data_IF_660496703659
#
_entry.id   IF_660496703659
#
_cell.length_a   1.000
_cell.length_b   1.000
_cell.length_c   1.000
_cell.angle_alpha   90.00
_cell.angle_beta   90.00
_cell.angle_gamma   90.00
#
_symmetry.space_group_name_H-M   'P 1'
#
loop_
_entity.id
_entity.type
_entity.pdbx_description
1 polymer ?
#
# COMPACT_ATOMS: atom_id res chain seq x y z
N UNK A 1 3.47 16.30 -18.18
CA UNK A 1 4.19 15.27 -18.70
C UNK A 1 2.39 14.12 -18.88
N UNK A 2 2.03 13.91 -17.68
CA UNK A 2 1.11 13.27 -18.04
C UNK A 2 0.81 11.82 -16.93
N UNK A 3 2.30 11.46 -17.09
CA UNK A 3 2.63 10.38 -15.93
C UNK A 3 2.15 10.55 -14.66
N UNK A 4 2.06 9.93 -13.82
CA UNK A 4 2.26 9.78 -12.66
C UNK A 4 3.14 9.61 -12.12
N UNK A 5 3.54 11.00 -11.05
CA UNK A 5 4.63 11.23 -10.39
C UNK A 5 4.99 11.67 -8.89
N UNK A 6 5.49 11.44 -8.37
CA UNK A 6 5.49 11.27 -6.36
C UNK A 6 6.39 12.65 -6.55
N UNK A 7 5.38 13.26 -5.40
CA UNK A 7 5.37 14.38 -4.86
C UNK A 7 5.73 14.18 -3.16
N UNK A 8 6.20 15.57 -2.35
CA UNK A 8 6.06 15.37 -0.84
C UNK A 8 5.98 16.69 -0.82
N UNK A 9 4.95 16.46 0.47
CA UNK A 9 4.77 18.29 1.34
C UNK A 9 5.10 17.90 2.34
N UNK A 10 4.51 18.97 3.09
CA UNK A 10 4.32 18.75 4.71
C UNK A 10 3.11 18.25 5.18
N UNK A 11 2.93 17.99 6.26
CA UNK A 11 1.40 17.54 7.14
C UNK A 11 0.79 18.43 6.65
N UNK A 12 1.07 19.83 7.00
CA UNK A 12 -0.24 20.67 6.51
C UNK A 12 -0.87 21.10 4.97
N UNK A 13 0.08 20.57 4.58
CA UNK A 13 0.11 20.91 2.39
C UNK A 13 0.75 21.60 2.03
N UNK A 14 1.59 22.08 2.84
CA UNK A 14 2.79 23.11 2.31
C UNK A 14 3.24 22.97 1.83
N UNK A 15 4.57 23.68 1.10
CA UNK A 15 5.99 23.25 0.51
C UNK A 15 5.83 21.63 -0.46
N UNK A 16 5.08 21.85 -1.24
CA UNK A 16 4.86 20.62 -2.05
C UNK A 16 6.21 20.64 -3.30
N UNK A 17 7.17 19.41 -3.07
CA UNK A 17 7.76 19.12 -3.92
C UNK A 17 7.77 18.11 -4.67
N UNK A 18 8.29 18.04 -6.35
CA UNK A 18 8.04 17.12 -6.81
C UNK A 18 9.57 15.97 -6.90
N UNK A 19 9.33 14.48 -6.64
CA UNK A 19 10.82 14.24 -6.31
C UNK A 19 11.26 12.89 -7.51
N UNK A 20 10.27 12.96 -8.35
CA UNK A 20 10.41 12.12 -9.93
C UNK A 20 10.28 12.65 -11.00
N UNK A 21 11.05 12.84 -12.13
CA UNK A 21 10.50 14.04 -12.99
C UNK A 21 10.90 13.18 -14.00
N UNK A 22 10.05 11.81 -14.84
CA UNK A 22 10.55 11.02 -15.65
C UNK A 22 9.66 10.69 -16.95
N UNK A 23 9.54 10.22 -17.68
CA UNK A 23 9.04 9.24 -18.61
C UNK A 23 7.98 8.33 -18.51
N UNK A 24 8.53 8.02 -17.04
CA UNK A 24 7.82 7.09 -16.75
C UNK A 24 6.70 7.12 -15.89
N UNK A 25 5.98 6.11 -15.16
CA UNK A 25 4.66 6.05 -13.90
C UNK A 25 5.54 5.83 -12.92
N UNK A 26 5.44 6.80 -11.79
CA UNK A 26 5.99 6.25 -10.48
C UNK A 26 4.59 6.67 -9.49
N UNK A 27 4.64 5.25 -8.53
CA UNK A 27 3.73 5.41 -7.73
C UNK A 27 3.56 4.70 -6.70
N UNK A 28 2.69 4.26 -5.12
CA UNK A 28 2.64 3.95 -4.42
C UNK A 28 4.09 3.77 -3.88
N UNK A 29 4.41 4.78 -3.40
CA UNK A 29 5.44 5.69 -2.50
C UNK A 29 5.45 4.92 -0.49
N UNK A 30 6.34 4.30 -0.45
CA UNK A 30 6.50 3.72 1.21
C UNK A 30 8.21 4.25 1.79
N UNK A 31 7.93 4.87 2.71
CA UNK A 31 9.23 5.46 3.44
C UNK A 31 10.01 4.68 4.26
N UNK A 32 11.02 4.17 4.20
CA UNK A 32 12.35 3.69 5.65
C UNK A 32 11.32 4.28 6.74
N UNK A 33 11.76 3.50 7.55
CA UNK A 33 11.52 4.09 9.10
C UNK A 33 11.81 5.11 10.04
N UNK A 34 13.35 5.39 9.51
CA UNK A 34 14.31 6.69 9.59
C UNK A 34 13.81 7.72 8.42
N UNK A 35 12.83 7.73 8.03
CA UNK A 35 12.83 8.94 7.00
C UNK A 35 13.55 9.03 5.93
N UNK A 36 15.08 8.64 5.79
CA UNK A 36 16.01 8.64 4.90
C UNK A 36 15.71 8.60 3.42
N UNK A 37 15.04 7.23 2.78
CA UNK A 37 15.04 6.82 1.86
C UNK A 37 13.11 6.16 1.45
N UNK A 38 13.39 5.89 0.32
CA UNK A 38 11.51 5.62 -0.03
C UNK A 38 11.66 4.57 -1.19
N UNK A 39 10.79 3.54 -0.92
CA UNK A 39 10.57 2.50 -1.83
C UNK A 39 9.64 2.86 -3.02
N UNK A 40 9.73 3.06 -4.16
CA UNK A 40 8.02 2.99 -4.99
C UNK A 40 8.23 2.31 -6.25
N UNK A 41 6.94 2.39 -7.08
CA UNK A 41 7.04 1.20 -7.83
C UNK A 41 6.91 2.24 -9.11
N UNK A 42 7.54 1.87 -9.88
CA UNK A 42 7.78 2.50 -11.34
C UNK A 42 7.99 1.76 -12.15
N UNK A 43 8.02 1.91 -13.76
CA UNK A 43 8.22 1.54 -15.10
C UNK A 43 9.45 2.18 -15.95
N UNK A 44 10.07 2.56 -15.42
CA UNK A 44 11.50 3.36 -15.64
C UNK A 44 11.85 2.09 -16.33
N UNK A 45 12.14 0.93 -15.89
CA UNK A 45 13.29 0.29 -16.04
C UNK A 45 12.86 -0.84 -17.38
N UNK A 46 11.87 -1.04 -17.80
CA UNK A 46 11.15 -1.53 -18.77
C UNK A 46 11.68 -0.61 -20.15
N UNK A 47 11.67 0.75 -20.19
CA UNK A 47 11.53 1.68 -21.54
C UNK A 47 9.93 1.22 -21.42
N UNK A 48 8.99 0.54 -21.29
CA UNK A 48 7.69 0.99 -21.93
C UNK A 48 6.70 1.26 -20.75
N UNK A 49 5.40 0.90 -20.97
CA UNK A 49 4.54 1.98 -19.53
C UNK A 49 3.71 0.33 -19.02
N UNK A 50 4.65 -0.96 -19.45
CA UNK A 50 3.49 -2.09 -19.23
C UNK A 50 4.18 -2.86 -17.95
N UNK A 51 5.43 -2.97 -17.33
CA UNK A 51 5.74 -3.78 -16.30
C UNK A 51 6.50 -2.49 -15.10
N UNK A 52 5.91 -2.73 -14.03
CA UNK A 52 6.66 -2.06 -12.70
C UNK A 52 7.31 -3.37 -12.02
N UNK A 53 8.73 -2.24 -11.60
CA UNK A 53 9.92 -2.15 -10.58
C UNK A 53 9.48 -2.07 -9.23
N UNK A 54 9.87 -2.90 -8.29
CA UNK A 54 10.37 -1.79 -6.94
C UNK A 54 11.83 -0.95 -7.17
N UNK A 55 11.26 -0.09 -6.78
CA UNK A 55 12.77 1.30 -7.23
C UNK A 55 12.84 1.65 -5.44
N UNK A 56 14.11 2.28 -5.48
CA UNK A 56 14.33 2.86 -4.43
C UNK A 56 15.28 4.54 -4.45
N UNK A 57 15.08 5.51 -3.84
CA UNK A 57 15.81 6.77 -3.72
C UNK A 57 15.46 7.54 -2.46
N UNK A 58 16.49 8.33 -2.38
CA UNK A 58 16.90 8.99 -1.07
C UNK A 58 15.81 10.18 -0.74
N UNK A 59 15.11 10.83 0.60
CA UNK A 59 14.14 11.23 0.83
C UNK A 59 14.20 12.72 -0.03
N UNK A 60 15.06 12.75 -0.48
CA UNK A 60 15.31 14.26 -1.78
C UNK A 60 15.29 13.69 -3.31
N UNK A 61 14.59 12.70 -3.20
CA UNK A 61 14.35 12.29 -5.01
C UNK A 61 16.29 11.71 -5.47
N UNK A 62 17.01 12.15 -5.26
CA UNK A 62 18.73 11.83 -5.60
C UNK A 62 18.44 10.23 -5.36
N UNK A 63 19.63 9.23 -6.13
CA UNK A 63 19.93 8.15 -6.36
C UNK A 63 19.27 7.33 -6.18
N UNK A 64 18.32 7.33 -7.14
CA UNK A 64 16.98 6.11 -7.90
C UNK A 64 18.27 4.91 -8.08
N UNK A 65 17.59 4.04 -7.87
CA UNK A 65 17.91 2.59 -7.98
C UNK A 65 16.69 1.49 -8.10
N UNK A 66 17.28 0.93 -8.48
CA UNK A 66 16.24 -0.37 -9.00
C UNK A 66 16.25 -1.91 -8.33
N UNK A 67 15.42 -2.18 -7.50
CA UNK A 67 15.59 -3.44 -6.71
C UNK A 67 14.73 -4.66 -6.91
N UNK A 68 14.03 -4.81 -8.54
CA UNK A 68 13.97 -6.12 -8.66
C UNK A 68 13.64 -5.96 -10.26
N UNK A 69 13.69 -6.75 -10.97
CA UNK A 69 13.70 -7.07 -12.32
C UNK A 69 13.01 -8.22 -12.64
N UNK A 70 12.88 -8.52 -14.34
CA UNK A 70 12.17 -9.43 -14.83
C UNK A 70 10.88 -9.17 -15.41
N UNK A 71 10.19 -10.02 -16.08
CA UNK A 71 9.13 -10.03 -16.91
C UNK A 71 7.72 -9.56 -15.94
N UNK A 72 7.57 -9.47 -14.77
CA UNK A 72 6.72 -9.56 -13.80
C UNK A 72 6.27 -8.71 -13.32
N UNK A 73 5.23 -7.76 -13.36
CA UNK A 73 4.73 -6.53 -12.05
C UNK A 73 4.74 -6.73 -10.89
N UNK A 74 5.34 -5.95 -10.11
CA UNK A 74 5.86 -5.64 -9.03
C UNK A 74 5.21 -4.29 -8.70
N UNK A 75 4.61 -4.44 -7.24
CA UNK A 75 3.54 -3.02 -6.99
C UNK A 75 3.83 -3.13 -5.33
N UNK A 76 2.83 -1.92 -4.83
CA UNK A 76 2.58 -1.49 -3.46
C UNK A 76 3.54 -1.98 -2.19
N UNK A 77 5.21 -1.68 -2.38
CA UNK A 77 6.37 -2.07 -1.45
C UNK A 77 5.73 -1.06 0.08
N UNK A 78 6.19 -1.91 0.56
CA UNK A 78 6.09 -1.90 2.14
C UNK A 78 7.35 -2.24 2.84
N UNK A 79 7.65 -1.58 3.80
CA UNK A 79 9.15 -0.99 4.79
C UNK A 79 8.92 -1.80 6.05
N UNK A 80 9.30 -3.01 6.52
CA UNK A 80 9.16 -3.12 7.71
C UNK A 80 9.49 -1.96 8.71
N UNK A 81 9.35 -2.09 10.12
CA UNK A 81 9.45 -1.40 11.43
C UNK A 81 10.91 -1.11 11.33
N UNK A 82 11.91 -1.71 11.62
CA UNK A 82 13.32 -1.87 11.60
C UNK A 82 14.01 -1.65 9.97
N UNK A 83 13.14 -1.16 9.12
CA UNK A 83 13.83 -0.94 8.10
C UNK A 83 14.61 -2.30 7.04
N UNK A 84 14.74 -3.69 7.81
CA UNK A 84 15.52 -4.38 6.92
C UNK A 84 14.67 -5.20 5.76
N UNK A 85 13.62 -5.37 6.20
CA UNK A 85 12.30 -6.24 4.87
C UNK A 85 11.86 -4.89 3.98
N UNK A 86 11.39 -5.44 2.59
CA UNK A 86 10.51 -5.06 1.74
C UNK A 86 9.08 -5.87 1.65
N UNK A 87 7.98 -5.98 1.97
CA UNK A 87 7.32 -6.56 1.41
C UNK A 87 6.70 -5.95 0.09
N UNK A 88 6.22 -6.49 -0.98
CA UNK A 88 5.95 -5.95 -2.26
C UNK A 88 4.82 -7.23 -3.05
N UNK A 89 3.81 -6.73 -4.14
CA UNK A 89 2.80 -7.39 -4.67
C UNK A 89 3.44 -7.69 -5.93
N UNK A 90 3.38 -8.40 -6.35
CA UNK A 90 3.82 -9.92 -7.94
C UNK A 90 3.03 -10.10 -8.39
N UNK A 91 2.81 -10.10 -9.89
CA UNK A 91 1.81 -11.12 -10.49
C UNK A 91 3.01 -12.60 -11.24
N UNK A 92 4.17 -12.69 -10.84
CA UNK A 92 4.46 -13.91 -11.33
C UNK A 92 4.41 -15.17 -11.06
N UNK A 93 3.05 -15.40 -10.32
CA UNK A 93 3.05 -16.92 -10.00
C UNK A 93 1.39 -16.98 -10.68
N UNK A 94 0.96 -15.89 -11.51
CA UNK A 94 -0.32 -16.43 -11.75
C UNK A 94 -1.20 -15.84 -11.23
N UNK A 95 -1.34 -15.16 -9.91
CA UNK A 95 -2.06 -13.94 -9.75
C UNK A 95 -1.18 -13.21 -8.64
N UNK A 96 -2.13 -12.21 -7.74
CA UNK A 96 -1.17 -11.43 -7.16
C UNK A 96 -0.80 -12.40 -5.73
N UNK A 97 0.38 -12.09 -5.38
CA UNK A 97 0.59 -12.70 -4.31
C UNK A 97 1.65 -11.95 -3.54
N UNK A 98 2.04 -11.80 -2.41
CA UNK A 98 2.83 -10.38 -1.42
C UNK A 98 4.12 -11.74 -1.26
N UNK A 99 5.32 -10.76 -1.87
CA UNK A 99 6.62 -11.44 -1.91
C UNK A 99 7.51 -10.68 -0.79
N UNK A 100 8.80 -10.93 -0.09
CA UNK A 100 9.45 -10.76 1.34
C UNK A 100 10.48 -10.35 0.16
N UNK A 101 11.37 -9.30 0.19
CA UNK A 101 13.02 -9.32 -0.09
C UNK A 101 13.75 -8.24 1.37
N UNK A 102 15.34 -8.56 1.00
CA UNK A 102 15.75 -7.27 1.41
C UNK A 102 15.87 -6.31 1.24
N UNK A 103 16.30 -5.07 2.00
CA UNK A 103 15.87 -3.67 1.73
C UNK A 103 16.80 -2.95 0.51
N UNK A 104 18.12 -3.65 0.55
CA UNK A 104 19.47 -4.03 -0.63
C UNK A 104 18.59 -4.64 -1.90
N UNK A 105 17.17 -5.31 -1.78
CA UNK A 105 16.76 -5.68 -3.21
C UNK A 105 16.92 -7.17 -2.79
N UNK A 106 17.82 -8.00 -2.35
CA UNK A 106 18.24 -9.48 -1.68
C UNK A 106 17.04 -10.44 -1.67
N UNK A 107 17.08 -11.37 -1.70
CA UNK A 107 16.62 -12.81 -0.89
C UNK A 107 15.27 -12.39 -1.42
N UNK A 108 14.84 -12.58 -2.78
CA UNK A 108 13.00 -12.12 -2.79
C UNK A 108 12.63 -13.87 -2.83
N UNK A 109 11.27 -13.95 -2.13
CA UNK A 109 10.97 -14.78 -1.52
C UNK A 109 9.60 -14.83 -1.69
N UNK A 110 8.53 -15.77 -2.38
CA UNK A 110 7.36 -15.73 -2.06
C UNK A 110 6.90 -16.09 -0.39
N UNK A 111 5.64 -14.70 -0.05
CA UNK A 111 5.62 -14.88 1.16
C UNK A 111 4.07 -15.45 1.43
N UNK A 112 2.90 -15.21 0.68
CA UNK A 112 1.80 -15.87 0.34
C UNK A 112 1.52 -16.30 -1.26
N UNK A 113 0.57 -17.58 -0.77
CA UNK A 113 0.25 -18.56 -1.89
C UNK A 113 -1.05 -18.99 -2.27
N UNK A 114 -2.02 -17.98 -1.48
CA UNK A 114 -3.32 -18.11 -1.89
C UNK A 114 -3.72 -18.59 -3.50
N UNK A 115 -5.37 -18.86 -3.32
CA UNK A 115 -5.01 -19.26 -5.02
C UNK A 115 -6.15 -17.67 -5.50
N UNK A 116 -6.42 -16.89 -4.24
CA UNK A 116 -7.22 -15.49 -4.34
C UNK A 116 -6.12 -14.67 -4.77
N UNK A 117 -6.16 -12.89 -5.27
CA UNK A 117 -5.35 -12.28 -5.22
C UNK A 117 -4.77 -11.56 -3.60
N UNK A 118 -3.36 -11.33 -3.64
CA UNK A 118 -3.47 -11.04 -1.75
C UNK A 118 -2.35 -9.55 -2.37
N UNK A 119 -2.87 -8.23 -1.81
CA UNK A 119 -2.37 -7.10 -2.29
C UNK A 119 -2.80 -6.14 -1.00
N UNK A 120 -1.71 -4.66 -0.90
CA UNK A 120 -1.88 -4.00 -0.35
C UNK A 120 -1.16 -3.84 1.40
N UNK A 121 0.01 -4.95 1.42
CA UNK A 121 0.70 -5.12 2.28
C UNK A 121 0.83 -3.98 3.15
N UNK A 122 0.72 -3.86 4.68
CA UNK A 122 1.38 -2.88 5.65
C UNK A 122 2.02 -3.53 6.71
N UNK A 123 3.02 -2.67 7.02
CA UNK A 123 3.94 -3.56 8.56
C UNK A 123 3.05 -3.12 9.70
N UNK A 124 2.74 -4.20 10.35
CA UNK A 124 2.79 -3.79 11.96
C UNK A 124 3.69 -2.99 12.80
N UNK A 125 3.27 -2.64 13.81
CA UNK A 125 4.49 -1.93 14.66
C UNK A 125 5.26 -3.19 15.60
N UNK A 126 4.33 -4.43 15.32
CA UNK A 126 5.06 -5.51 16.25
C UNK A 126 5.84 -7.13 15.23
N UNK A 127 6.44 -5.27 14.12
CA UNK A 127 6.67 -6.88 12.76
C UNK A 127 6.01 -7.96 11.83
N UNK A 128 4.43 -7.97 12.62
CA UNK A 128 3.51 -9.06 11.26
C UNK A 128 3.31 -7.70 10.48
N UNK A 129 2.69 -8.80 9.67
CA UNK A 129 2.26 -8.25 8.04
C UNK A 129 0.78 -8.26 8.04
N UNK A 130 -0.09 -6.93 8.18
CA UNK A 130 -1.54 -7.06 7.78
C UNK A 130 -1.49 -7.22 5.85
N UNK A 131 -2.26 -7.34 5.24
CA UNK A 131 -2.43 -7.49 4.08
C UNK A 131 -4.02 -7.88 3.37
N UNK A 132 -4.38 -7.72 1.92
CA UNK A 132 -5.84 -7.58 1.99
C UNK A 132 -5.88 -9.21 1.19
N UNK A 133 -6.70 -9.76 1.53
CA UNK A 133 -6.74 -11.27 0.51
C UNK A 133 -8.07 -10.89 0.01
N UNK A 134 -8.66 -11.20 -1.45
CA UNK A 134 -9.84 -11.44 -1.64
C UNK A 134 -9.88 -11.92 -2.06
N UNK A 135 -12.12 -12.52 -1.62
CA UNK A 135 -12.70 -12.91 -0.90
C UNK A 135 -13.65 -13.94 -2.20
N UNK A 136 -13.76 -14.76 -2.46
CA UNK A 136 -14.58 -15.31 -3.31
C UNK A 136 -16.07 -15.02 -3.78
N UNK A 137 -16.37 -14.70 -4.73
CA UNK A 137 -17.86 -13.94 -5.20
C UNK A 137 -17.90 -13.36 -6.40
N UNK A 138 -18.83 -13.02 -6.63
CA UNK A 138 -19.47 -12.01 -7.79
C UNK A 138 -19.14 -10.63 -7.50
N UNK A 139 -18.92 -10.35 -6.34
CA UNK A 139 -17.89 -9.03 -5.92
C UNK A 139 -16.48 -9.10 -5.87
N UNK A 140 -15.86 -8.26 -6.32
CA UNK A 140 -14.47 -7.95 -5.95
C UNK A 140 -14.28 -7.01 -4.66
N UNK A 141 -14.19 -8.18 -3.40
CA UNK A 141 -13.95 -7.48 -2.04
C UNK A 141 -12.98 -8.25 -1.43
N UNK A 142 -12.61 -7.58 -0.49
CA UNK A 142 -11.36 -8.46 -0.20
C UNK A 142 -11.45 -8.32 1.71
N UNK A 143 -10.39 -8.87 2.50
CA UNK A 143 -10.57 -8.96 3.97
C UNK A 143 -9.09 -8.00 4.37
N UNK A 144 -9.07 -8.01 5.56
CA UNK A 144 -7.79 -7.73 6.14
C UNK A 144 -7.30 -8.88 6.43
N UNK A 145 -6.23 -9.56 6.28
CA UNK A 145 -5.35 -10.33 7.06
C UNK A 145 -4.32 -9.98 8.13
N UNK A 146 -4.16 -11.04 8.84
CA UNK A 146 -2.91 -10.46 9.53
C UNK A 146 -1.84 -11.47 9.71
N UNK A 147 -0.37 -11.56 9.04
CA UNK A 147 0.57 -12.72 9.27
C UNK A 147 1.53 -12.26 9.90
N UNK A 148 1.97 -13.82 10.53
CA UNK A 148 3.42 -13.79 11.36
C UNK A 148 4.31 -14.48 10.35
N UNK A 149 5.41 -13.15 10.16
CA UNK A 149 6.30 -13.23 8.85
C UNK A 149 7.01 -14.48 9.43
N UNK A 150 7.51 -15.08 10.80
CA UNK A 150 8.63 -16.13 11.05
C UNK A 150 7.74 -17.37 10.61
N UNK A 151 6.58 -17.42 11.14
CA UNK A 151 5.93 -18.89 10.83
C UNK A 151 5.11 -18.98 9.18
N UNK A 152 4.69 -18.00 8.98
CA UNK A 152 3.57 -17.62 7.68
C UNK A 152 2.10 -17.82 8.13
N UNK A 153 2.09 -18.31 9.38
CA UNK A 153 0.51 -18.25 9.85
C UNK A 153 -0.14 -17.06 9.79
N UNK A 154 -1.36 -17.23 9.27
CA UNK A 154 -1.91 -16.06 9.08
C UNK A 154 -3.24 -15.91 9.35
N UNK A 155 -4.33 -14.95 9.50
CA UNK A 155 -5.74 -15.23 10.11
C UNK A 155 -6.15 -13.86 10.12
N UNK A 156 -7.92 -13.93 9.27
CA UNK A 156 -8.14 -12.97 9.06
C UNK A 156 -8.73 -11.76 10.60
N UNK A 157 -8.26 -10.51 10.23
CA UNK A 157 -8.68 -9.81 11.60
C UNK A 157 -9.90 -8.68 11.01
N UNK A 158 -9.98 -8.34 9.74
CA UNK A 158 -11.30 -7.58 9.89
C UNK A 158 -12.83 -8.49 9.86
N UNK A 159 -13.21 -7.39 10.63
CA UNK A 159 -15.18 -8.13 10.59
C UNK A 159 -15.76 -8.17 9.32
N UNK A 160 -16.05 -9.90 9.90
CA UNK A 160 -16.99 -10.55 8.33
C UNK A 160 -18.05 -9.44 7.75
N UNK A 161 -18.31 -9.44 6.31
CA UNK A 161 -19.30 -9.17 5.77
C UNK A 161 -18.86 -7.66 5.49
N UNK A 162 -17.95 -7.08 6.07
CA UNK A 162 -16.96 -5.75 5.10
C UNK A 162 -16.60 -6.16 4.27
N UNK A 163 -16.58 -5.25 2.55
CA UNK A 163 -16.37 -5.29 1.96
C UNK A 163 -14.74 -4.56 1.50
N UNK A 164 -13.79 -4.97 2.06
CA UNK A 164 -12.75 -3.71 2.50
C UNK A 164 -12.11 -3.85 0.79
N UNK A 165 -11.91 -2.27 0.55
CA UNK A 165 -10.89 -2.38 -0.58
C UNK A 165 -10.00 -1.74 -0.51
N UNK A 166 -9.60 -1.42 0.52
CA UNK A 166 -8.00 -0.61 1.22
C UNK A 166 -8.25 -0.93 2.44
N UNK A 167 -6.78 -0.66 3.01
CA UNK A 167 -6.85 0.22 4.06
C UNK A 167 -5.12 0.19 4.68
N UNK A 168 -5.05 1.09 5.84
CA UNK A 168 -3.53 1.40 5.97
C UNK A 168 -3.58 1.42 7.91
N UNK A 169 -2.54 1.25 8.57
CA UNK A 169 -2.13 1.04 9.73
C UNK A 169 -1.70 2.52 10.58
N UNK A 170 -2.11 3.03 11.26
CA UNK A 170 -1.03 4.19 12.28
C UNK A 170 0.40 3.63 12.48
N UNK A 171 1.21 4.41 12.67
CA UNK A 171 2.72 4.34 13.20
C UNK A 171 2.89 3.03 14.42
N UNK A 172 1.21 4.03 15.50
CA UNK A 172 1.90 3.35 16.96
C UNK A 172 1.07 1.70 16.88
N UNK A 173 0.75 1.26 15.75
CA UNK A 173 -0.08 -0.04 15.10
C UNK A 173 -1.25 0.14 16.13
N UNK A 174 -2.03 0.94 16.50
CA UNK A 174 -3.05 1.24 17.73
C UNK A 174 -4.37 1.47 16.83
N UNK A 175 -4.81 2.27 15.97
CA UNK A 175 -5.99 2.76 14.80
C UNK A 175 -5.20 1.64 13.05
N UNK A 176 -6.33 1.09 12.97
CA UNK A 176 -6.62 0.72 11.77
C UNK A 176 -7.56 1.88 10.86
N UNK A 177 -7.17 1.92 9.51
CA UNK A 177 -8.28 2.95 8.77
C UNK A 177 -8.56 1.63 7.98
N UNK A 178 -10.29 1.69 6.79
CA UNK A 178 -10.34 0.92 6.25
C UNK A 178 -11.39 1.39 5.69
N UNK A 179 -11.31 1.26 4.04
CA UNK A 179 -12.13 1.93 3.20
C UNK A 179 -12.91 0.67 2.70
N UNK A 180 -14.53 0.85 3.06
CA UNK A 180 -15.64 -0.40 2.97
C UNK A 180 -16.02 0.47 1.64
N UNK A 181 -16.28 -0.32 0.22
CA UNK A 181 -17.02 0.01 -0.43
C UNK A 181 -18.64 -0.83 -0.43
N UNK A 182 -19.37 -0.06 -0.51
CA UNK A 182 -20.98 -0.35 -0.56
C UNK A 182 -21.89 -0.70 -1.85
N UNK A 183 -22.52 -1.75 -2.28
CA UNK A 183 -23.26 -1.48 -3.53
C UNK A 183 -24.43 -1.37 -3.07
N UNK A 184 -24.86 -1.13 -3.34
CA UNK A 184 -26.35 0.19 -3.61
C UNK A 184 -26.95 -0.55 -4.60
N UNK A 185 -28.51 -0.34 -4.47
CA UNK A 185 -29.85 -0.67 -5.60
C UNK A 185 -29.10 0.30 -7.00
N UNK A 186 -29.15 -1.02 -7.97
CA UNK A 186 -29.08 -0.49 -9.64
C UNK A 186 -27.72 -0.58 -10.13
N UNK A 187 -26.52 -1.02 -8.68
CA UNK A 187 -25.31 -1.03 -9.41
C UNK A 187 -24.30 0.36 -8.74
N UNK A 188 -25.12 1.16 -7.88
CA UNK A 188 -24.50 1.99 -7.27
C UNK A 188 -22.98 1.55 -6.43
N UNK A 189 -22.31 2.57 -6.40
CA UNK A 189 -21.11 1.91 -5.79
C UNK A 189 -20.42 3.13 -4.85
N UNK A 190 -20.39 3.16 -3.77
CA UNK A 190 -19.86 3.98 -2.63
C UNK A 190 -18.80 3.75 -1.86
N UNK A 191 -18.17 4.53 -1.35
CA UNK A 191 -16.77 3.71 -0.23
C UNK A 191 -17.03 4.90 0.74
N UNK A 192 -16.70 4.29 2.11
CA UNK A 192 -16.97 4.73 3.06
C UNK A 192 -15.43 4.35 3.82
N UNK A 193 -15.27 5.46 4.70
CA UNK A 193 -14.24 5.45 5.83
C UNK A 193 -14.24 4.78 7.09
N UNK A 194 -14.05 3.94 7.42
CA UNK A 194 -13.69 3.60 8.91
C UNK A 194 -12.28 3.84 9.85
N UNK A 195 -13.08 4.10 11.03
CA UNK A 195 -11.55 4.23 12.17
C UNK A 195 -11.61 3.06 13.14
N UNK A 196 -10.97 2.06 13.60
CA UNK A 196 -10.66 0.94 14.55
C UNK A 196 -9.91 0.71 15.03
N UNK A 197 -10.11 0.79 16.27
CA UNK A 197 -9.16 0.75 17.28
C UNK A 197 -8.66 -0.78 17.45
N UNK A 198 -7.67 -1.10 17.52
CA UNK A 198 -6.58 -2.37 17.46
C UNK A 198 -6.99 -2.67 19.23
N UNK A 199 -6.19 -2.07 19.61
CA UNK A 199 -5.79 -1.40 21.51
C UNK A 199 -7.06 -1.63 22.34
N UNK A 200 -8.26 -1.76 21.30
CA UNK A 200 -9.23 -1.61 22.48
C UNK A 200 -10.44 -3.22 22.61
N UNK A 201 -9.92 -3.82 23.33
CA UNK A 201 -11.37 -5.53 23.41
C UNK A 201 -12.51 -4.22 23.36
N UNK A 202 -13.32 -5.49 21.89
CA UNK A 202 -14.29 -5.48 21.54
C UNK A 202 -14.87 -4.09 20.85
N UNK A 203 -13.69 -3.44 20.19
CA UNK A 203 -14.40 -2.50 19.68
C UNK A 203 -14.31 -2.87 18.17
N UNK A 204 -14.78 -2.03 17.11
CA UNK A 204 -15.32 -2.24 16.59
C UNK A 204 -15.52 -1.22 15.18
N UNK A 205 -14.70 -1.32 13.93
CA UNK A 205 -14.86 -0.17 12.78
C UNK A 205 -15.76 0.77 12.95
N UNK A 206 -16.11 2.30 13.35
CA UNK A 206 -16.72 3.27 13.34
C UNK A 206 -16.54 4.40 12.18
N UNK A 207 -17.49 4.81 11.67
CA UNK A 207 -17.80 5.71 10.15
C UNK A 207 -17.03 6.59 10.69
N UNK A 208 -16.28 7.11 10.20
CA UNK A 208 -15.68 8.84 9.78
C UNK A 208 -16.41 9.44 8.92
N UNK A 209 -17.31 10.56 9.99
CA UNK A 209 -18.10 11.65 8.77
C UNK A 209 -17.55 12.08 7.55
N UNK A 210 -18.19 11.85 6.95
CA UNK A 210 -17.72 12.44 5.45
C UNK A 210 -17.22 14.11 5.56
N UNK A 211 -16.27 14.59 4.78
CA UNK A 211 -15.66 15.84 4.93
C UNK A 211 -16.59 17.07 4.66
N UNK A 212 -16.86 17.85 5.60
CA UNK A 212 -17.45 19.58 5.31
C UNK A 212 -16.71 19.95 4.60
N UNK A 213 -17.26 21.30 4.06
CA UNK A 213 -16.78 22.15 3.18
C UNK A 213 -15.62 22.65 3.41
N UNK A 214 -15.30 22.43 5.07
CA UNK A 214 -14.22 22.99 5.83
C UNK A 214 -12.77 22.32 5.97
N UNK A 215 -13.38 20.68 5.70
CA UNK A 215 -12.32 20.03 5.76
C UNK A 215 -11.39 19.45 4.34
N UNK A 216 -11.49 20.82 3.76
CA UNK A 216 -11.03 20.41 2.11
C UNK A 216 -9.19 20.65 2.48
N UNK A 217 -8.56 19.85 2.70
CA UNK A 217 -7.24 20.09 1.85
C UNK A 217 -7.19 20.94 1.07
N UNK A 218 -6.29 22.29 1.30
CA UNK A 218 -5.93 23.02 0.15
C UNK A 218 -5.26 22.48 -0.69
N UNK A 219 -5.94 22.22 -1.92
CA UNK A 219 -4.85 21.41 -3.05
C UNK A 219 -4.29 22.74 -3.03
N UNK A 220 -2.49 22.34 -3.06
CA UNK A 220 -1.74 23.16 -4.26
C UNK A 220 -1.70 22.89 -5.08
N UNK A 221 -2.97 24.51 -5.60
CA UNK A 221 -3.00 24.30 -7.05
C UNK A 221 -1.85 23.94 -8.14
N UNK A 222 -1.70 23.40 -8.29
CA UNK A 222 -0.82 22.72 -9.24
C UNK A 222 -1.16 23.99 -10.77
N UNK A 223 -0.54 25.14 -10.59
CA UNK A 223 -0.99 25.99 -11.54
C UNK A 223 0.24 25.65 -12.73
N UNK A 224 -0.41 25.35 -13.82
CA UNK A 224 0.67 24.81 -15.11
C UNK A 224 1.50 25.93 -15.45
#
# INVERSE_FOLDING_TARGET
>A
DGNAEIYVMNADGSNPRRLTNTAAAEGSPAWTPDGSRMVYASNAADGTTATFHIWMMNADGSSPRQLTQGAHSNFQPAVSPDGGTVAFTTDRDGNYNVYLMGIDGSNQRQFTRAPAPETNSVWLADGQLAYLLQEPGRTLTSRVMRATVSTGEAVPISPQGLAVSDFDVSKAGDLMALVVTQFGRGGSVSQKLYLWALNAAGAVPTEVPPARSQDRLTSPAFRK
#
